data_IF_285322388931
#
_entry.id   IF_285322388931
#
_cell.length_a   1.000
_cell.length_b   1.000
_cell.length_c   1.000
_cell.angle_alpha   90.00
_cell.angle_beta   90.00
_cell.angle_gamma   90.00
#
_symmetry.space_group_name_H-M   'P 1'
#
loop_
_entity.id
_entity.type
_entity.pdbx_description
1 polymer ?
#
# COMPACT_ATOMS: atom_id res chain seq x y z
N UNK A 1 7.18 -4.64 -6.62
CA UNK A 1 6.74 -4.54 -8.10
C UNK A 1 8.34 -4.62 -8.75
N UNK A 2 8.26 -5.29 -10.34
CA UNK A 2 9.80 -5.37 -11.19
C UNK A 2 9.69 -3.96 -12.02
N UNK A 3 9.93 -4.69 -13.15
CA UNK A 3 10.10 -3.12 -14.47
C UNK A 3 9.05 -2.68 -14.82
N UNK A 4 7.60 -3.41 -14.67
CA UNK A 4 6.16 -2.92 -15.16
C UNK A 4 5.45 -2.17 -14.38
N UNK A 5 6.20 -1.21 -13.38
CA UNK A 5 5.31 -0.10 -12.41
C UNK A 5 4.27 -1.40 -11.52
N UNK A 6 3.17 -0.35 -11.66
CA UNK A 6 1.84 -0.25 -11.18
C UNK A 6 0.68 -1.21 -12.19
N UNK A 7 0.71 -2.45 -12.29
CA UNK A 7 -0.20 -3.07 -13.19
C UNK A 7 -1.86 -3.29 -12.14
N UNK A 8 -2.49 -3.78 -12.87
CA UNK A 8 -3.86 -4.42 -12.53
C UNK A 8 -3.67 -5.53 -11.63
N UNK A 9 -2.80 -6.54 -11.78
CA UNK A 9 -2.39 -7.81 -11.02
C UNK A 9 -1.77 -7.25 -9.52
N UNK A 10 -1.02 -6.25 -9.88
CA UNK A 10 -0.38 -5.99 -8.72
C UNK A 10 -1.13 -4.97 -7.41
N UNK A 11 -1.96 -4.56 -8.94
CA UNK A 11 -3.04 -3.88 -7.24
C UNK A 11 -4.24 -4.59 -6.84
N UNK A 12 -4.39 -5.59 -7.51
CA UNK A 12 -5.23 -6.86 -7.69
C UNK A 12 -4.66 -7.32 -6.11
N UNK A 13 -3.48 -7.76 -6.06
CA UNK A 13 -2.18 -8.49 -5.37
C UNK A 13 -2.75 -7.91 -3.78
N UNK A 14 -2.40 -6.33 -3.78
CA UNK A 14 -2.13 -5.67 -2.67
C UNK A 14 -3.73 -5.51 -2.07
N UNK A 15 -4.84 -5.09 -2.56
CA UNK A 15 -6.39 -5.34 -2.30
C UNK A 15 -6.34 -6.71 -1.56
N UNK A 16 -5.79 -7.82 -1.64
CA UNK A 16 -6.18 -9.21 -1.28
C UNK A 16 -5.35 -8.93 0.04
N UNK A 17 -4.17 -8.72 -0.14
CA UNK A 17 -3.32 -8.53 1.24
C UNK A 17 -3.66 -7.75 2.00
N UNK A 18 -4.61 -6.68 1.23
CA UNK A 18 -5.20 -5.62 2.83
C UNK A 18 -5.96 -6.00 3.04
N UNK A 19 -7.50 -6.64 2.74
CA UNK A 19 -8.28 -7.21 2.90
C UNK A 19 -8.07 -8.72 3.99
N UNK A 20 -6.85 -9.20 3.92
CA UNK A 20 -5.98 -10.33 4.65
C UNK A 20 -5.46 -9.43 6.30
N UNK A 21 -4.80 -8.94 5.53
CA UNK A 21 -3.53 -8.53 7.35
C UNK A 21 -4.11 -6.87 7.52
N UNK A 22 -4.68 -6.43 6.80
CA UNK A 22 -5.04 -4.31 7.10
C UNK A 22 -3.78 -4.10 6.65
N UNK A 23 -2.68 -4.46 7.82
CA UNK A 23 -1.68 -3.77 7.71
C UNK A 23 -0.77 -4.50 7.06
N UNK A 24 0.00 -3.93 5.63
CA UNK A 24 0.80 -4.47 4.89
C UNK A 24 2.46 -3.93 4.57
N UNK A 25 3.12 -4.65 4.28
CA UNK A 25 4.55 -3.15 3.14
C UNK A 25 4.71 -3.87 1.99
N UNK A 26 4.62 -2.69 0.86
CA UNK A 26 4.92 -2.96 -0.22
C UNK A 26 6.05 -2.19 -0.88
N UNK A 27 7.09 -3.02 -1.91
CA UNK A 27 8.06 -2.77 -2.34
C UNK A 27 7.50 -1.74 -3.78
N UNK A 28 8.04 -0.43 -3.56
CA UNK A 28 8.41 0.48 -4.85
C UNK A 28 8.98 0.77 -5.34
N UNK A 29 9.79 -0.41 -6.59
CA UNK A 29 10.83 -0.09 -6.95
C UNK A 29 10.93 0.90 -8.20
N UNK A 30 10.88 2.02 -7.89
CA UNK A 30 11.25 3.15 -8.43
C UNK A 30 12.27 3.98 -7.68
N UNK A 31 13.53 3.94 -8.56
CA UNK A 31 14.77 5.48 -8.36
C UNK A 31 14.24 6.64 -8.37
N UNK A 32 13.59 7.08 -8.99
CA UNK A 32 12.95 8.55 -9.14
C UNK A 32 11.91 8.80 -8.32
N UNK A 33 12.05 9.86 -7.48
CA UNK A 33 11.16 9.75 -6.68
C UNK A 33 10.12 10.50 -6.88
N UNK A 34 10.10 11.24 -7.80
CA UNK A 34 8.49 12.08 -8.13
C UNK A 34 7.17 10.40 -8.75
N UNK A 35 8.08 10.13 -9.68
CA UNK A 35 7.19 8.17 -9.82
C UNK A 35 7.19 7.55 -8.87
N UNK A 36 8.07 7.40 -7.89
CA UNK A 36 7.38 6.54 -6.53
C UNK A 36 6.27 7.11 -6.23
N UNK A 37 6.54 8.62 -5.54
CA UNK A 37 5.21 9.32 -5.21
C UNK A 37 4.28 9.28 -5.94
N UNK A 38 4.21 9.82 -7.19
CA UNK A 38 3.12 8.87 -8.07
C UNK A 38 2.15 7.72 -8.27
N UNK A 39 3.04 6.28 -8.02
CA UNK A 39 2.72 5.08 -7.65
C UNK A 39 2.07 5.08 -6.23
N UNK A 40 2.99 5.61 -4.99
CA UNK A 40 2.01 5.79 -4.04
C UNK A 40 0.54 5.97 -4.10
N UNK A 41 0.50 7.46 -4.67
CA UNK A 41 -0.63 8.18 -4.77
C UNK A 41 -1.57 7.17 -5.44
N UNK A 42 -1.47 6.79 -6.24
CA UNK A 42 -2.19 6.14 -7.24
C UNK A 42 -2.64 4.59 -6.34
N UNK A 43 -1.96 4.07 -5.36
CA UNK A 43 -2.32 2.77 -4.62
C UNK A 43 -3.10 3.00 -3.50
N UNK A 44 -2.39 4.69 -2.90
CA UNK A 44 -3.31 5.07 -2.20
C UNK A 44 -5.15 5.06 -2.26
N UNK A 45 -4.85 6.33 -3.52
CA UNK A 45 -6.41 6.39 -4.45
C UNK A 45 -7.16 4.88 -4.53
N UNK A 46 -6.41 4.07 -5.34
CA UNK A 46 -7.40 2.84 -5.74
C UNK A 46 -8.02 2.31 -4.66
N UNK A 47 -6.68 1.92 -3.94
CA UNK A 47 -7.52 1.17 -2.76
C UNK A 47 -8.36 1.50 -1.33
N UNK A 48 -7.82 2.80 -1.31
CA UNK A 48 -8.93 3.91 -0.40
C UNK A 48 -7.98 3.33 1.62
N UNK A 49 -6.88 2.45 0.96
CA UNK A 49 -5.96 2.56 2.33
C UNK A 49 -5.04 3.51 2.53
N UNK A 50 -4.89 3.72 4.23
CA UNK A 50 -3.83 5.00 4.20
C UNK A 50 -2.60 4.41 4.33
N UNK A 51 -1.61 5.24 3.79
CA UNK A 51 -0.45 5.53 3.84
C UNK A 51 0.08 5.97 5.70
N UNK A 52 0.94 5.04 5.87
CA UNK A 52 1.15 4.97 7.34
C UNK A 52 2.18 5.58 7.43
N UNK A 53 3.15 4.89 6.69
CA UNK A 53 5.27 5.17 6.12
C UNK A 53 5.56 5.00 4.89
N UNK A 54 6.57 5.86 4.82
CA UNK A 54 7.86 5.65 3.66
C UNK A 54 8.60 5.43 3.87
N UNK A 55 9.69 4.01 3.98
CA UNK A 55 10.83 3.94 4.35
C UNK A 55 11.66 3.91 3.05
N UNK A 56 12.29 4.71 2.60
CA UNK A 56 13.45 4.29 1.30
C UNK A 56 12.55 3.57 0.24
N UNK A 57 12.55 2.50 -0.18
CA UNK A 57 11.47 1.74 -1.50
C UNK A 57 10.30 0.75 -0.57
N UNK A 58 10.01 1.17 0.02
CA UNK A 58 9.11 0.50 1.18
C UNK A 58 7.71 1.04 1.87
N UNK A 59 6.79 1.35 1.06
CA UNK A 59 5.55 1.62 1.35
C UNK A 59 4.78 1.02 2.40
N UNK A 60 4.14 1.77 3.78
CA UNK A 60 3.72 0.85 4.76
C UNK A 60 2.07 1.67 4.71
N UNK A 61 0.98 0.99 4.59
CA UNK A 61 -0.16 0.80 4.29
C UNK A 61 -0.87 0.13 5.25
N UNK A 62 -2.38 1.01 5.97
CA UNK A 62 -3.24 0.30 6.56
C UNK A 62 -4.85 0.51 6.38
N UNK A 63 -5.81 -0.40 6.40
CA UNK A 63 -6.87 -0.52 5.71
C UNK A 63 -7.47 -1.54 6.65
N UNK A 64 -8.56 -1.21 7.41
CA UNK A 64 -9.28 -1.50 8.51
C UNK A 64 -10.65 -2.24 7.46
N UNK A 65 -10.52 -3.48 8.10
CA UNK A 65 -11.90 -4.64 7.56
C UNK A 65 -13.32 -4.44 8.71
N UNK A 66 -13.98 -5.09 8.35
CA UNK A 66 -15.38 -5.54 9.21
C UNK A 66 -14.59 -6.11 10.10
N UNK A 67 -13.75 -7.27 10.20
CA UNK A 67 -13.14 -8.12 10.92
C UNK A 67 -12.43 -7.44 12.15
N UNK A 68 -11.41 -6.00 12.35
CA UNK A 68 -10.97 -4.96 12.98
C UNK A 68 -9.80 -6.20 13.78
N UNK A 69 -8.76 -6.70 12.29
CA UNK A 69 -7.89 -7.87 12.98
C UNK A 69 -6.87 -7.04 13.66
N UNK A 70 -6.70 -5.76 13.64
CA UNK A 70 -6.16 -4.97 14.45
C UNK A 70 -6.48 -3.94 15.19
N UNK A 71 -5.79 -3.85 16.48
CA UNK A 71 -7.02 -3.07 17.18
C UNK A 71 -5.78 -1.69 17.18
N UNK A 72 -6.79 -0.75 16.91
CA UNK A 72 -5.98 0.56 16.85
C UNK A 72 -5.75 1.22 18.54
N UNK A 73 -5.03 1.97 18.82
CA UNK A 73 -4.56 2.60 20.18
C UNK A 73 -6.09 3.50 20.11
N UNK A 74 -6.86 3.67 21.12
CA UNK A 74 -7.80 4.99 21.40
C UNK A 74 -6.78 6.21 22.20
N UNK A 75 -7.63 7.01 21.34
CA UNK A 75 -7.15 8.53 22.18
C UNK A 75 -7.47 8.25 23.67
#
# INVERSE_FOLDING_TARGET
MGANGLTEAVLAEIEIALDHHELIKVKVASEDRETKNLIIEAIVRETGAEKVQTIGKTLVLYRQTEDRKIELPRK
#
